data_IF_066501525561
#
_entry.id   IF_066501525561
#
_cell.length_a   1.000
_cell.length_b   1.000
_cell.length_c   1.000
_cell.angle_alpha   90.00
_cell.angle_beta   90.00
_cell.angle_gamma   90.00
#
_symmetry.space_group_name_H-M   'P 1'
#
loop_
_entity.id
_entity.type
_entity.pdbx_description
1 polymer ?
#
# COMPACT_ATOMS: atom_id res chain seq x y z
N UNK A 1 -5.97 -9.85 -12.63
CA UNK A 1 -6.70 -10.83 -13.49
C UNK A 1 -7.12 -12.03 -12.22
N UNK A 2 -6.39 -12.67 -11.67
CA UNK A 2 -6.26 -13.74 -10.92
C UNK A 2 -7.90 -13.59 -9.92
N UNK A 3 -7.32 -12.37 -9.56
CA UNK A 3 -8.71 -11.98 -8.10
C UNK A 3 -10.30 -11.48 -8.82
N UNK A 4 -10.30 -10.96 -10.50
CA UNK A 4 -11.16 -10.16 -10.80
C UNK A 4 -12.55 -10.89 -10.43
N UNK A 5 -12.66 -11.90 -10.50
CA UNK A 5 -14.21 -12.92 -10.20
C UNK A 5 -14.93 -13.40 -8.87
N UNK A 6 -13.95 -12.77 -7.93
CA UNK A 6 -14.05 -13.39 -6.37
C UNK A 6 -14.35 -12.22 -5.41
N UNK A 7 -15.26 -11.45 -5.80
CA UNK A 7 -15.31 -10.48 -5.25
C UNK A 7 -13.89 -9.40 -4.70
N UNK A 8 -12.74 -9.68 -4.72
CA UNK A 8 -11.85 -9.66 -3.90
C UNK A 8 -11.03 -8.53 -4.22
N UNK A 9 -10.10 -7.90 -3.54
CA UNK A 9 -9.17 -7.16 -4.49
C UNK A 9 -7.72 -7.33 -3.53
N UNK A 10 -6.40 -6.77 -4.31
CA UNK A 10 -5.39 -6.34 -3.35
C UNK A 10 -5.17 -4.86 -3.39
N UNK A 11 -5.02 -4.28 -2.68
CA UNK A 11 -5.47 -3.07 -2.34
C UNK A 11 -4.10 -2.12 -2.38
N UNK A 12 -2.84 -2.70 -2.47
CA UNK A 12 -1.32 -2.24 -2.95
C UNK A 12 -0.98 -1.63 -4.39
N UNK A 13 -1.16 -1.00 -4.81
CA UNK A 13 -0.75 -0.31 -6.24
C UNK A 13 0.32 0.40 -6.02
N UNK A 14 1.67 -0.02 -6.56
CA UNK A 14 2.36 1.05 -6.27
C UNK A 14 2.77 1.75 -7.76
N UNK A 15 2.78 1.85 -8.67
CA UNK A 15 2.40 2.51 -9.84
C UNK A 15 3.11 1.46 -10.72
N UNK A 16 3.07 0.92 -11.55
CA UNK A 16 3.98 0.28 -12.85
C UNK A 16 4.78 -1.06 -12.38
N UNK A 17 4.70 -2.25 -13.11
CA UNK A 17 5.32 -3.36 -12.96
C UNK A 17 6.37 -3.89 -11.93
N UNK A 18 5.41 -3.72 -10.82
CA UNK A 18 6.35 -4.37 -9.51
C UNK A 18 5.86 -5.59 -9.21
N UNK A 19 6.63 -6.72 -8.94
CA UNK A 19 6.36 -8.33 -8.35
C UNK A 19 6.13 -7.96 -7.14
N UNK A 20 4.99 -8.45 -6.57
CA UNK A 20 4.62 -8.75 -5.37
C UNK A 20 5.91 -8.70 -4.33
N UNK A 21 6.51 -10.08 -4.72
CA UNK A 21 8.28 -10.19 -3.69
C UNK A 21 9.27 -8.58 -3.43
N UNK A 22 9.39 -8.21 -5.01
CA UNK A 22 9.61 -6.53 -4.81
C UNK A 22 9.22 -5.41 -4.13
N UNK A 23 7.74 -6.15 -3.96
CA UNK A 23 6.89 -4.77 -3.54
C UNK A 23 6.93 -5.27 -1.83
N UNK A 24 7.93 -6.04 -1.17
CA UNK A 24 7.11 -6.77 -0.26
C UNK A 24 8.47 -6.36 0.33
N UNK A 25 10.37 -6.50 -0.09
CA UNK A 25 11.59 -6.37 -0.91
C UNK A 25 11.13 -4.86 0.18
N UNK A 26 10.68 -3.86 -0.59
CA UNK A 26 11.39 -2.22 -0.40
C UNK A 26 9.99 -1.55 0.64
N UNK A 27 9.16 -2.86 1.02
CA UNK A 27 7.99 -2.30 1.88
C UNK A 27 7.22 -1.16 1.15
N UNK A 28 6.90 -1.60 -0.40
CA UNK A 28 6.12 -0.54 -0.78
C UNK A 28 4.51 -0.37 -0.48
N UNK A 29 4.47 1.30 -0.29
CA UNK A 29 3.19 1.67 -0.16
C UNK A 29 1.86 2.14 -1.92
N UNK A 30 1.48 2.77 -1.69
CA UNK A 30 0.44 3.11 -2.72
C UNK A 30 -0.66 3.95 -2.29
N UNK A 31 -1.40 4.80 -3.16
CA UNK A 31 -2.11 5.43 -2.92
C UNK A 31 -3.61 5.42 -1.94
N UNK A 32 -3.89 4.06 -1.94
CA UNK A 32 -4.51 3.37 -1.01
C UNK A 32 -3.98 2.85 0.36
N UNK A 33 -2.83 3.32 0.55
CA UNK A 33 -2.50 2.93 2.36
C UNK A 33 -2.75 3.78 2.88
N UNK A 34 -3.50 4.90 2.95
CA UNK A 34 -4.14 5.72 4.10
C UNK A 34 -5.65 4.54 4.66
N UNK A 35 -6.31 3.65 4.09
CA UNK A 35 -7.16 2.93 3.96
C UNK A 35 -6.54 1.61 4.16
N UNK A 36 -5.74 1.32 4.13
CA UNK A 36 -5.89 -0.37 3.79
C UNK A 36 -3.88 -1.15 4.32
N UNK A 37 -3.50 0.00 4.74
CA UNK A 37 -2.03 0.03 5.03
C UNK A 37 -0.81 -0.13 3.89
N UNK A 38 0.32 -0.47 3.89
CA UNK A 38 1.23 -0.77 3.31
C UNK A 38 1.53 -2.44 3.11
N UNK A 39 3.07 -2.62 1.91
CA UNK A 39 2.87 -4.39 2.40
C UNK A 39 3.26 -4.50 3.53
N UNK A 40 3.75 -4.07 4.34
CA UNK A 40 3.79 -4.59 5.84
C UNK A 40 2.38 -4.76 6.63
N UNK A 41 1.42 -4.25 6.10
CA UNK A 41 0.03 -4.42 6.86
C UNK A 41 -0.42 -5.60 5.72
N UNK A 42 -0.63 -5.78 5.05
CA UNK A 42 -1.08 -6.55 3.59
C UNK A 42 -0.45 -7.94 3.82
N UNK A 43 0.72 -8.20 4.19
CA UNK A 43 1.23 -9.14 4.41
C UNK A 43 1.32 -10.18 5.64
N UNK A 44 1.23 -10.99 5.37
CA UNK A 44 0.25 -12.17 6.49
C UNK A 44 1.96 -13.15 6.95
N UNK A 45 2.27 -14.19 6.06
CA UNK A 45 3.04 -14.42 6.13
C UNK A 45 4.03 -14.55 4.50
N UNK A 46 5.41 -14.90 4.87
CA UNK A 46 6.25 -15.14 3.51
C UNK A 46 7.22 -16.44 4.02
N UNK A 47 7.92 -16.76 2.63
CA UNK A 47 8.45 -17.76 2.35
C UNK A 47 10.11 -16.98 1.80
N UNK A 48 10.70 -17.54 2.42
CA UNK A 48 12.33 -17.22 2.16
C UNK A 48 13.34 -17.87 1.92
N UNK A 49 14.39 -17.90 0.96
CA UNK A 49 15.26 -18.59 0.96
C UNK A 49 16.88 -17.66 1.60
N UNK A 50 17.20 -18.40 2.78
CA UNK A 50 18.46 -17.53 2.78
C UNK A 50 20.14 -18.17 2.35
N UNK A 51 20.86 -16.88 2.95
CA UNK A 51 21.82 -17.00 2.37
C UNK A 51 23.04 -17.95 2.21
N UNK A 52 22.56 -18.94 3.39
CA UNK A 52 22.90 -19.98 3.51
C UNK A 52 21.54 -21.63 2.52
N UNK A 53 20.75 -21.05 2.02
CA UNK A 53 19.91 -21.55 1.22
C UNK A 53 19.01 -22.52 1.81
N UNK A 54 19.01 -22.00 2.99
CA UNK A 54 17.46 -22.58 3.99
C UNK A 54 16.38 -21.95 3.25
N UNK A 55 15.30 -22.59 3.95
CA UNK A 55 13.73 -22.06 3.38
C UNK A 55 13.50 -21.74 4.94
N UNK A 56 13.13 -20.70 5.12
CA UNK A 56 12.22 -20.39 6.21
C UNK A 56 10.94 -19.74 5.71
N UNK A 57 9.87 -20.39 6.72
CA UNK A 57 8.54 -19.65 6.45
C UNK A 57 8.19 -19.09 8.02
N UNK A 58 7.98 -17.49 7.65
CA UNK A 58 7.92 -16.41 8.83
C UNK A 58 6.72 -16.81 9.64
N UNK A 59 5.75 -17.63 9.09
CA UNK A 59 4.22 -17.17 10.18
C UNK A 59 3.28 -18.37 9.37
N UNK A 60 2.28 -18.42 10.24
CA UNK A 60 0.74 -19.29 9.71
C UNK A 60 -0.28 -18.41 9.49
N UNK A 61 -1.28 -18.98 8.64
CA UNK A 61 -2.69 -18.31 8.27
C UNK A 61 -3.51 -17.52 9.50
N UNK A 62 -2.73 -17.90 10.73
CA UNK A 62 -3.29 -17.20 11.74
C UNK A 62 -3.47 -15.76 12.01
N UNK A 63 -4.34 -15.18 12.21
CA UNK A 63 -4.53 -13.56 12.29
C UNK A 63 -4.00 -13.05 13.63
N UNK A 64 -3.84 -13.87 14.61
CA UNK A 64 -3.04 -13.33 15.62
C UNK A 64 -1.91 -14.47 16.09
N UNK A 65 -0.75 -13.87 16.21
CA UNK A 65 0.25 -14.89 17.13
C UNK A 65 1.03 -14.18 17.97
N UNK A 66 1.60 -14.89 18.88
CA UNK A 66 2.94 -14.34 19.92
C UNK A 66 3.97 -15.59 19.66
N UNK A 67 4.00 -16.29 19.40
CA UNK A 67 4.73 -17.37 18.87
C UNK A 67 6.23 -16.14 18.51
N UNK A 68 6.95 -15.79 19.77
CA UNK A 68 8.74 -15.47 19.26
C UNK A 68 8.18 -13.94 18.25
N UNK A 69 9.92 -14.04 17.65
CA UNK A 69 9.84 -12.54 16.73
C UNK A 69 8.92 -12.51 15.96
N UNK A 70 7.77 -11.39 15.14
CA UNK A 70 7.89 -11.01 13.74
C UNK A 70 8.74 -11.06 12.75
N UNK A 71 9.53 -12.22 12.36
CA UNK A 71 10.53 -12.36 10.86
C UNK A 71 9.80 -12.16 9.76
N UNK A 72 8.83 -12.10 9.85
CA UNK A 72 7.61 -11.28 8.60
C UNK A 72 7.98 -9.91 8.36
N UNK A 73 7.96 -9.57 9.85
CA UNK A 73 8.01 -8.26 9.95
C UNK A 73 9.84 -7.28 9.88
N UNK A 74 10.38 -8.59 10.06
CA UNK A 74 11.79 -8.84 9.55
C UNK A 74 12.07 -8.73 8.01
N UNK A 75 12.18 -9.12 7.33
CA UNK A 75 12.35 -9.22 5.71
C UNK A 75 11.37 -8.70 4.81
N UNK A 76 10.45 -8.28 5.20
CA UNK A 76 9.65 -6.85 4.64
C UNK A 76 10.36 -5.60 4.68
N UNK A 77 10.95 -4.98 3.61
CA UNK A 77 11.65 -3.79 3.70
C UNK A 77 13.69 -4.38 4.04
N UNK A 78 13.67 -5.65 3.88
CA UNK A 78 15.38 -5.96 3.79
C UNK A 78 15.82 -5.46 2.40
N UNK A 79 15.22 -5.01 0.80
CA UNK A 79 15.56 -4.84 0.03
C UNK A 79 16.57 -5.83 -1.10
N UNK A 80 15.76 -6.93 -0.24
CA UNK A 80 16.27 -8.58 -0.77
C UNK A 80 18.15 -8.61 -0.09
N UNK A 81 18.24 -8.09 1.48
CA UNK A 81 19.49 -8.44 1.67
C UNK A 81 19.87 -9.43 2.72
N UNK A 82 18.46 -9.66 2.92
CA UNK A 82 18.72 -10.94 4.28
C UNK A 82 18.59 -12.23 3.40
N UNK A 83 17.52 -12.59 2.59
CA UNK A 83 16.76 -13.34 1.96
C UNK A 83 16.56 -12.95 0.59
N UNK A 84 16.02 -14.31 -0.11
CA UNK A 84 15.24 -14.03 -1.64
C UNK A 84 13.53 -14.71 -1.35
N UNK A 85 12.62 -13.57 -1.10
CA UNK A 85 11.07 -14.20 -0.97
C UNK A 85 10.76 -14.83 -2.23
N UNK A 86 10.74 -15.97 -1.72
CA UNK A 86 9.27 -16.65 -3.10
C UNK A 86 8.27 -17.12 -2.87
N UNK A 87 6.92 -16.98 -1.99
CA UNK A 87 6.04 -16.95 -1.60
C UNK A 87 5.38 -15.65 -0.56
N UNK A 88 4.13 -15.20 -0.95
CA UNK A 88 3.97 -14.64 -0.01
C UNK A 88 2.19 -15.14 0.32
N UNK A 89 2.03 -14.70 1.57
CA UNK A 89 0.42 -14.40 1.75
C UNK A 89 -0.23 -13.40 2.27
N UNK A 90 -0.94 -13.04 1.56
CA UNK A 90 -1.81 -11.53 1.41
C UNK A 90 -3.04 -11.79 2.12
N UNK A 91 -3.21 -10.34 2.98
CA UNK A 91 -4.80 -10.09 2.79
C UNK A 91 -5.36 -9.55 1.76
N UNK A 92 -6.63 -10.08 1.53
CA UNK A 92 -7.30 -9.23 0.47
C UNK A 92 -8.34 -8.87 0.95
N UNK A 93 -8.63 -7.40 0.05
CA UNK A 93 -10.15 -6.66 0.09
C UNK A 93 -11.28 -6.71 -0.17
N UNK A 94 -12.45 -6.66 0.42
CA UNK A 94 -13.81 -7.07 -0.48
C UNK A 94 -13.55 -5.43 -1.64
N UNK A 95 -14.28 -5.70 -2.99
CA UNK A 95 -14.23 -4.74 -3.59
C UNK A 95 -15.46 -3.97 -2.96
N UNK A 96 -15.11 -2.29 -2.90
CA UNK A 96 -16.12 -1.57 -2.54
C UNK A 96 -17.35 -1.30 -3.50
N UNK A 97 -18.67 -1.01 -2.58
CA UNK A 97 -19.91 -0.96 -3.63
C UNK A 97 -19.86 0.44 -4.57
N UNK A 98 -19.64 1.16 -3.97
CA UNK A 98 -19.62 2.36 -4.30
C UNK A 98 -17.94 3.51 -4.24
N UNK A 99 -17.60 4.13 -4.97
CA UNK A 99 -16.15 4.71 -5.00
C UNK A 99 -16.22 6.25 -5.22
N UNK A 100 -16.51 7.64 -4.23
CA UNK A 100 -16.64 9.01 -5.60
C UNK A 100 -15.06 9.31 -4.89
N UNK A 101 -15.69 10.07 -6.08
CA UNK A 101 -13.84 11.33 -6.02
C UNK A 101 -14.18 12.43 -6.35
N UNK A 102 -13.46 13.48 -5.83
CA UNK A 102 -13.64 14.78 -6.21
C UNK A 102 -12.40 15.72 -6.18
N UNK A 103 -12.23 17.17 -6.67
CA UNK A 103 -11.05 17.43 -6.55
C UNK A 103 -11.65 18.99 -6.31
N UNK A 104 -10.93 19.97 -4.82
CA UNK A 104 -10.57 20.55 -4.19
C UNK A 104 -9.56 21.71 -4.26
N UNK A 105 -9.96 23.03 -4.73
CA UNK A 105 -9.53 24.00 -5.07
C UNK A 105 -9.25 24.68 -3.10
N UNK A 106 -7.80 24.75 -2.87
CA UNK A 106 -7.95 25.41 -1.60
C UNK A 106 -6.60 27.09 -1.64
N UNK A 107 -7.03 27.86 -1.13
CA UNK A 107 -6.41 29.30 -1.27
C UNK A 107 -5.08 29.03 -0.83
N UNK A 108 -4.86 28.12 0.01
CA UNK A 108 -3.15 27.01 0.54
C UNK A 108 -3.02 26.39 0.99
N UNK A 109 -1.70 25.60 0.88
CA UNK A 109 -1.42 24.76 1.12
C UNK A 109 -2.11 23.99 2.62
N UNK A 110 -1.90 24.78 3.63
CA UNK A 110 -2.41 25.04 4.89
C UNK A 110 -3.71 25.00 5.29
N UNK A 111 -4.57 25.46 4.25
CA UNK A 111 -5.97 25.28 4.26
C UNK A 111 -6.33 23.58 3.64
N UNK A 112 -5.80 23.35 2.43
CA UNK A 112 -6.14 21.99 2.28
C UNK A 112 -5.82 21.21 3.64
N UNK A 113 -4.30 21.16 3.76
CA UNK A 113 -3.74 20.32 5.31
C UNK A 113 -5.02 20.05 6.55
N UNK A 114 -5.66 21.39 6.48
CA UNK A 114 -6.90 21.58 7.93
C UNK A 114 -7.72 20.86 7.18
N UNK A 115 -8.56 20.89 5.69
CA UNK A 115 -9.41 19.85 5.29
C UNK A 115 -9.02 18.60 5.34
N UNK A 116 -7.81 17.76 5.54
CA UNK A 116 -7.50 16.44 5.34
C UNK A 116 -7.70 15.97 6.60
N UNK A 117 -7.16 16.75 7.63
CA UNK A 117 -7.14 16.63 9.06
C UNK A 117 -8.51 16.67 9.92
N UNK A 118 -9.85 17.23 9.30
CA UNK A 118 -10.95 17.33 10.10
C UNK A 118 -11.45 16.19 9.16
N UNK A 119 -11.60 16.01 7.78
CA UNK A 119 -12.21 14.52 6.87
C UNK A 119 -11.64 13.31 8.09
N UNK A 120 -10.40 13.32 8.10
CA UNK A 120 -9.85 12.11 8.92
C UNK A 120 -10.41 12.09 10.35
N UNK A 121 -10.60 13.19 11.07
CA UNK A 121 -11.24 13.27 12.27
C UNK A 121 -12.63 13.03 12.50
N UNK A 122 -13.39 13.34 11.55
CA UNK A 122 -15.16 13.06 11.34
C UNK A 122 -15.20 11.41 10.64
N UNK A 123 -13.65 10.88 10.47
CA UNK A 123 -14.31 9.57 10.22
C UNK A 123 -14.83 8.94 9.18
N UNK A 124 -14.64 9.93 8.40
CA UNK A 124 -15.14 9.72 7.13
C UNK A 124 -13.87 8.68 6.15
N UNK A 125 -14.45 7.51 5.92
CA UNK A 125 -14.07 6.61 5.29
C UNK A 125 -12.98 7.46 4.01
N UNK A 126 -12.07 7.33 3.87
CA UNK A 126 -10.95 7.88 3.10
C UNK A 126 -10.32 7.11 2.15
N UNK A 127 -10.54 6.35 0.89
CA UNK A 127 -9.72 5.86 -0.07
C UNK A 127 -8.53 6.41 -0.14
N UNK A 128 -8.17 7.44 -0.57
CA UNK A 128 -7.15 8.17 -1.33
C UNK A 128 -7.26 9.61 -0.83
N UNK A 129 -6.40 10.31 -0.98
CA UNK A 129 -6.33 11.66 -0.99
C UNK A 129 -5.15 12.68 -1.23
N UNK A 130 -5.07 13.02 -2.40
CA UNK A 130 -3.24 13.37 -2.69
C UNK A 130 -3.46 15.27 -2.77
N UNK A 131 -2.24 15.49 -2.51
CA UNK A 131 -2.14 17.05 -2.26
C UNK A 131 -1.47 17.25 -3.82
N UNK A 132 -2.01 18.29 -4.47
CA UNK A 132 -0.95 18.64 -6.06
C UNK A 132 -1.14 20.52 -5.78
N UNK A 133 0.21 20.82 -5.54
CA UNK A 133 0.55 22.56 -5.05
C UNK A 133 0.78 22.81 -6.42
N UNK A 134 0.86 24.04 -6.43
CA UNK A 134 0.70 25.41 -7.20
C UNK A 134 1.41 25.15 -8.68
N UNK A 135 2.86 24.50 -8.31
CA UNK A 135 3.87 24.14 -9.11
C UNK A 135 3.82 22.80 -10.09
N UNK A 136 3.22 21.91 -9.41
CA UNK A 136 2.77 20.64 -9.85
C UNK A 136 1.51 20.82 -10.55
N UNK A 137 0.94 21.50 -10.18
CA UNK A 137 -0.74 22.26 -10.95
C UNK A 137 -0.11 22.76 -12.17
N UNK A 138 0.71 23.89 -11.94
CA UNK A 138 1.28 24.61 -13.59
C UNK A 138 1.83 23.39 -14.38
N UNK A 139 2.74 22.49 -13.68
CA UNK A 139 3.26 21.32 -14.74
C UNK A 139 2.22 20.65 -15.38
N UNK A 140 1.25 20.34 -14.70
CA UNK A 140 0.20 19.29 -14.92
C UNK A 140 -0.34 19.82 -16.53
N UNK A 141 -0.70 20.66 -16.16
CA UNK A 141 -1.64 22.08 -16.77
C UNK A 141 -1.02 22.10 -18.53
N UNK A 142 0.67 22.55 -18.38
CA UNK A 142 1.80 22.84 -19.40
C UNK A 142 1.65 21.19 -20.26
N UNK A 143 1.67 20.52 -19.26
CA UNK A 143 1.95 18.93 -20.18
C UNK A 143 0.46 18.48 -20.82
N UNK A 144 -0.85 18.75 -20.13
CA UNK A 144 -2.21 18.39 -20.39
C UNK A 144 -2.67 19.49 -21.88
N UNK A 145 -2.09 20.08 -22.30
CA UNK A 145 -2.34 21.28 -22.45
C UNK A 145 -3.73 22.04 -22.24
N UNK A 146 -3.88 22.37 -20.99
CA UNK A 146 -5.10 23.08 -20.22
C UNK A 146 -4.66 24.08 -19.95
N UNK A 147 -5.54 25.13 -19.78
CA UNK A 147 -5.12 26.40 -19.45
C UNK A 147 -5.57 27.00 -17.98
#
# INVERSE_FOLDING_TARGET
>A
RHLRDTGLFFPIDPGANASLGGMAATRASGTNAVRYGTMRENVLSLTAVMADGETVTTGKRAKKSSAGYDLTRLLIGSEGTLGIITQLTLKLQGIPQAISGGVCPFPSVEAACNAVIATIQMGIPVARIELVNALQMRAMKSYSKLD
#
